data_IF_963320453622
#
_entry.id   IF_963320453622
#
_cell.length_a   1.000
_cell.length_b   1.000
_cell.length_c   1.000
_cell.angle_alpha   90.00
_cell.angle_beta   90.00
_cell.angle_gamma   90.00
#
_symmetry.space_group_name_H-M   'P 1'
#
loop_
_entity.id
_entity.type
_entity.pdbx_description
1 polymer ?
#
# COMPACT_ATOMS: atom_id res chain seq x y z
N UNK A 1 -19.76 -2.72 -24.51
CA UNK A 1 -18.34 -3.42 -24.54
C UNK A 1 -17.10 -3.15 -23.71
N UNK A 2 -17.07 -3.06 -22.49
CA UNK A 2 -16.05 -2.55 -21.64
C UNK A 2 -15.17 -4.24 -21.48
N UNK A 3 -14.03 -3.78 -22.46
CA UNK A 3 -13.32 -4.43 -23.01
C UNK A 3 -12.09 -3.59 -22.24
N UNK A 4 -11.78 -3.90 -21.06
CA UNK A 4 -10.53 -3.29 -20.47
C UNK A 4 -10.17 -3.84 -19.06
N UNK A 5 -9.21 -5.28 -19.58
CA UNK A 5 -8.48 -5.94 -18.52
C UNK A 5 -8.27 -5.65 -17.13
N UNK A 6 -8.44 -6.67 -16.22
CA UNK A 6 -8.40 -6.61 -14.82
C UNK A 6 -7.20 -6.08 -14.81
N UNK A 7 -6.60 -5.24 -13.53
CA UNK A 7 -5.87 -4.51 -13.01
C UNK A 7 -4.82 -4.97 -12.96
N UNK A 8 -3.97 -5.80 -13.46
CA UNK A 8 -3.17 -6.32 -12.92
C UNK A 8 -1.67 -5.65 -12.30
N UNK A 9 -1.44 -5.91 -10.97
CA UNK A 9 -2.02 -6.26 -9.86
C UNK A 9 -2.89 -5.10 -9.05
N UNK A 10 -3.61 -6.03 -8.17
CA UNK A 10 -3.57 -5.62 -6.54
C UNK A 10 -2.32 -4.67 -5.84
N UNK A 11 -1.94 -4.10 -6.28
CA UNK A 11 -0.92 -3.73 -5.28
C UNK A 11 -0.87 -3.45 -3.39
N UNK A 12 -2.25 -3.77 -3.21
CA UNK A 12 -2.84 -3.77 -1.56
C UNK A 12 -3.66 -4.74 -1.68
N UNK A 13 -3.38 -5.81 -0.40
CA UNK A 13 -3.97 -6.65 -0.21
C UNK A 13 -4.81 -6.39 1.14
N UNK A 14 -5.84 -7.16 1.29
CA UNK A 14 -6.59 -6.64 2.88
C UNK A 14 -6.78 -8.19 3.25
N UNK A 15 -6.64 -8.88 4.02
CA UNK A 15 -7.19 -10.10 4.74
C UNK A 15 -8.19 -9.75 6.11
N UNK A 16 -9.64 -9.90 5.63
CA UNK A 16 -10.64 -9.70 6.23
C UNK A 16 -10.63 -10.60 7.50
N UNK A 17 -10.23 -11.68 7.08
CA UNK A 17 -10.38 -12.41 8.32
C UNK A 17 -9.92 -11.89 9.48
N UNK A 18 -8.77 -11.50 9.38
CA UNK A 18 -7.74 -10.40 10.75
C UNK A 18 -8.00 -9.45 10.80
N UNK A 19 -8.81 -8.73 9.58
CA UNK A 19 -8.98 -7.07 9.58
C UNK A 19 -10.52 -7.13 11.06
N UNK A 20 -9.95 -6.02 12.28
CA UNK A 20 -10.61 -5.95 13.01
C UNK A 20 -11.70 -4.59 13.24
N UNK A 21 -11.77 -3.77 11.66
CA UNK A 21 -12.45 -2.77 11.29
C UNK A 21 -12.15 -1.51 11.50
N UNK A 22 -10.65 -1.36 12.00
CA UNK A 22 -10.47 -0.34 12.84
C UNK A 22 -10.19 1.48 11.90
N UNK A 23 -10.34 1.15 11.11
CA UNK A 23 -10.46 2.03 10.14
C UNK A 23 -9.48 3.11 9.85
N UNK A 24 -8.10 2.53 10.45
CA UNK A 24 -6.90 3.44 10.69
C UNK A 24 -6.19 3.72 9.43
N UNK A 25 -6.83 2.69 8.22
CA UNK A 25 -5.75 2.39 6.75
C UNK A 25 -6.43 3.37 5.97
N UNK A 26 -7.86 4.04 6.16
CA UNK A 26 -8.59 4.60 5.27
C UNK A 26 -8.59 6.18 6.15
N UNK A 27 -7.92 6.24 7.54
CA UNK A 27 -7.55 7.95 8.15
C UNK A 27 -6.64 8.38 7.56
N UNK A 28 -5.32 7.28 7.99
CA UNK A 28 -4.21 8.05 8.07
C UNK A 28 -3.72 8.03 6.52
N UNK A 29 -4.76 7.76 5.05
CA UNK A 29 -4.10 7.11 3.78
C UNK A 29 -4.27 8.60 3.41
N UNK A 30 -2.75 9.02 2.89
CA UNK A 30 -2.50 10.52 2.56
C UNK A 30 -3.69 10.84 0.72
N UNK A 31 -3.59 9.16 0.34
CA UNK A 31 -4.38 9.13 -0.68
C UNK A 31 -6.19 8.76 -1.02
N UNK A 32 -6.20 8.90 0.29
CA UNK A 32 -7.58 8.44 1.04
C UNK A 32 -8.41 9.39 1.85
N UNK A 33 -8.19 10.38 2.15
CA UNK A 33 -8.54 11.61 2.63
C UNK A 33 -8.79 12.86 2.02
N UNK A 34 -9.78 12.90 1.84
CA UNK A 34 -9.95 14.82 1.08
C UNK A 34 -9.72 14.40 -0.07
N UNK A 35 -9.57 13.40 -0.88
CA UNK A 35 -9.19 12.69 -2.58
C UNK A 35 -10.45 13.14 -3.14
N UNK A 36 -10.55 13.66 -4.24
CA UNK A 36 -11.22 13.06 -5.60
C UNK A 36 -11.28 11.52 -5.59
N UNK A 37 -10.40 11.02 -5.72
CA UNK A 37 -9.55 9.51 -6.04
C UNK A 37 -9.64 8.52 -4.80
N UNK A 38 -10.38 8.43 -3.49
CA UNK A 38 -10.02 7.68 -2.55
C UNK A 38 -9.21 6.03 -2.75
N UNK A 39 -7.88 5.73 -2.07
CA UNK A 39 -7.50 4.43 -2.32
C UNK A 39 -8.50 3.60 -1.47
N UNK A 40 -8.96 3.92 -0.31
CA UNK A 40 -9.74 3.08 0.77
C UNK A 40 -11.13 4.11 1.14
N UNK A 41 -12.14 2.85 0.93
CA UNK A 41 -13.29 3.59 1.03
C UNK A 41 -13.72 2.83 2.22
N UNK A 42 -14.62 3.18 3.00
CA UNK A 42 -15.26 2.37 4.49
C UNK A 42 -16.27 1.48 3.60
N UNK A 43 -16.62 0.13 3.42
CA UNK A 43 -17.80 -0.72 2.81
C UNK A 43 -19.08 -0.60 4.04
N UNK A 44 -20.06 -1.46 3.29
CA UNK A 44 -20.97 -1.12 4.34
C UNK A 44 -21.09 -1.88 5.93
N UNK A 45 -19.95 -3.14 5.52
CA UNK A 45 -20.15 -4.20 6.35
C UNK A 45 -19.11 -4.01 7.53
N UNK A 46 -18.54 -2.59 7.23
CA UNK A 46 -17.31 -1.73 8.35
C UNK A 46 -16.01 -1.92 8.15
N UNK A 47 -15.97 -3.02 6.78
CA UNK A 47 -14.38 -3.46 6.34
C UNK A 47 -13.93 -1.91 5.21
N UNK A 48 -12.57 -1.91 5.40
CA UNK A 48 -12.26 -0.79 4.46
C UNK A 48 -12.11 -2.27 3.05
N UNK A 49 -12.68 -0.77 2.18
CA UNK A 49 -12.50 -1.74 0.23
C UNK A 49 -11.32 -0.76 -0.38
N UNK A 50 -11.00 -1.32 -0.82
CA UNK A 50 -9.76 -0.62 -2.03
C UNK A 50 -10.96 -0.41 -3.04
N UNK A 51 -10.63 1.14 -3.42
CA UNK A 51 -11.83 1.48 -4.66
C UNK A 51 -10.68 1.94 -5.63
N UNK A 52 -9.81 2.88 -5.47
CA UNK A 52 -8.82 3.05 -6.23
C UNK A 52 -7.44 3.08 -6.33
N UNK A 53 -6.84 1.40 -6.47
CA UNK A 53 -5.78 1.22 -6.36
C UNK A 53 -4.50 1.94 -7.09
N UNK A 54 -4.69 2.61 -8.26
CA UNK A 54 -3.77 3.45 -9.03
C UNK A 54 -3.50 4.60 -8.54
N UNK A 55 -4.28 5.07 -7.40
CA UNK A 55 -4.22 6.17 -6.65
C UNK A 55 -2.96 5.99 -5.48
N UNK A 56 -2.58 4.80 -5.28
CA UNK A 56 -1.79 4.45 -4.19
C UNK A 56 -0.26 4.53 -4.47
N UNK A 57 0.42 5.77 -3.39
CA UNK A 57 1.78 5.90 -3.81
C UNK A 57 2.70 4.74 -3.20
N UNK A 58 2.26 3.62 -2.29
CA UNK A 58 2.77 2.65 -1.94
C UNK A 58 4.07 3.48 -0.90
N UNK A 59 3.35 4.24 -0.46
CA UNK A 59 4.42 4.92 1.39
C UNK A 59 4.58 3.56 2.51
N UNK A 60 3.45 2.31 2.29
CA UNK A 60 3.51 1.55 3.45
C UNK A 60 2.92 2.10 4.61
N UNK A 61 2.51 3.10 5.31
CA UNK A 61 2.11 3.78 6.33
C UNK A 61 0.47 2.54 6.38
N UNK A 62 -0.09 1.99 5.78
CA UNK A 62 -0.98 1.48 6.07
C UNK A 62 -0.69 -0.16 6.48
N UNK A 63 0.24 -0.30 6.09
CA UNK A 63 0.63 -1.56 6.34
C UNK A 63 1.25 -1.40 7.34
N UNK A 64 2.40 -0.67 7.80
CA UNK A 64 3.09 -0.66 9.20
C UNK A 64 2.06 -0.35 10.76
N UNK A 65 1.26 0.27 10.30
CA UNK A 65 0.31 0.76 11.51
C UNK A 65 -1.29 -0.14 11.52
N UNK A 66 -0.89 -1.08 10.78
CA UNK A 66 -1.79 -1.85 10.79
C UNK A 66 -1.49 -3.06 11.90
N UNK A 67 -2.40 -2.62 12.99
CA UNK A 67 -2.05 -3.64 14.32
C UNK A 67 -2.78 -4.87 14.35
N UNK A 68 -3.08 -5.40 13.22
CA UNK A 68 -3.70 -6.47 12.86
C UNK A 68 -2.86 -7.17 11.72
N UNK A 69 -2.05 -6.75 11.10
CA UNK A 69 -1.25 -7.50 10.09
C UNK A 69 -2.16 -8.13 9.26
N UNK A 70 -2.96 -7.27 9.10
CA UNK A 70 -4.60 -7.45 7.39
C UNK A 70 -4.14 -6.88 6.56
N UNK A 71 -3.22 -5.22 6.41
CA UNK A 71 -3.04 -5.06 5.33
C UNK A 71 -1.45 -5.28 4.74
N UNK A 72 -1.17 -5.87 3.54
CA UNK A 72 0.29 -5.87 2.93
C UNK A 72 0.16 -4.55 1.57
N UNK A 73 1.44 -4.65 1.41
CA UNK A 73 1.08 -3.06 -0.08
C UNK A 73 2.23 -4.09 -0.67
N UNK A 74 2.08 -4.48 -1.89
CA UNK A 74 3.28 -5.14 -2.77
C UNK A 74 3.91 -3.91 -3.91
N UNK A 75 5.12 -4.28 -4.01
CA UNK A 75 5.66 -4.03 -5.31
C UNK A 75 5.45 -4.85 -6.72
N UNK A 76 4.63 -4.25 -8.00
CA UNK A 76 5.18 -4.78 -9.13
C UNK A 76 6.52 -4.52 -9.90
N UNK A 77 7.24 -5.14 -9.69
CA UNK A 77 8.56 -4.76 -10.35
C UNK A 77 9.89 -5.46 -9.82
N UNK A 78 11.04 -5.86 -10.60
CA UNK A 78 11.90 -6.10 -10.42
C UNK A 78 12.83 -4.98 -9.47
N UNK A 79 13.28 -5.68 -8.55
CA UNK A 79 14.17 -4.02 -7.87
C UNK A 79 15.45 -4.10 -8.63
N UNK A 80 15.67 -3.09 -9.72
CA UNK A 80 16.93 -3.02 -10.14
C UNK A 80 18.31 -2.23 -8.60
N UNK A 81 18.92 -2.95 -8.35
CA UNK A 81 19.63 -2.94 -7.87
C UNK A 81 21.13 -2.48 -7.79
N UNK A 82 21.01 -1.88 -8.82
CA UNK A 82 22.56 -1.29 -9.55
C UNK A 82 22.74 0.15 -8.60
N UNK A 83 21.78 0.50 -7.75
CA UNK A 83 22.59 1.63 -6.75
C UNK A 83 23.15 0.98 -5.68
N UNK A 84 22.55 -0.05 -5.05
CA UNK A 84 23.48 -1.22 -4.30
C UNK A 84 24.66 -1.68 -4.67
N UNK A 85 25.26 -1.28 -5.81
CA UNK A 85 27.03 -1.57 -6.15
C UNK A 85 27.14 -0.04 -6.49
N UNK A 86 26.82 1.11 -5.85
CA UNK A 86 27.52 2.50 -5.45
C UNK A 86 28.21 1.87 -3.89
N UNK A 87 29.28 1.85 -4.35
CA UNK A 87 30.37 1.43 -2.87
C UNK A 87 30.03 2.92 -1.85
N UNK A 88 29.80 4.05 -2.40
CA UNK A 88 30.02 5.01 -1.70
C UNK A 88 28.30 5.39 -1.18
N UNK A 89 27.14 4.77 -1.57
CA UNK A 89 25.99 4.69 -0.57
C UNK A 89 26.51 3.60 0.18
N UNK A 90 26.72 2.53 0.09
CA UNK A 90 26.90 1.20 0.86
C UNK A 90 28.10 1.57 2.32
N UNK A 91 29.06 2.43 1.47
CA UNK A 91 29.80 3.05 2.90
C UNK A 91 28.99 3.87 3.68
N UNK A 92 27.91 4.77 2.90
CA UNK A 92 27.22 5.31 4.31
C UNK A 92 26.27 4.79 4.93
N UNK A 93 25.30 3.82 4.08
CA UNK A 93 24.43 3.14 4.94
C UNK A 93 24.92 2.38 5.71
N UNK A 94 26.45 1.57 5.59
CA UNK A 94 26.55 0.69 6.59
C UNK A 94 27.71 1.18 8.06
N UNK A 95 27.60 3.09 7.56
CA UNK A 95 28.39 3.56 9.03
C UNK A 95 27.34 3.89 10.05
N UNK A 96 25.70 3.48 9.89
CA UNK A 96 24.88 3.79 10.88
C UNK A 96 24.89 2.53 11.87
N UNK A 97 25.80 1.29 11.46
CA UNK A 97 26.10 0.22 12.77
C UNK A 97 27.70 0.32 12.63
#
# INVERSE_FOLDING_TARGET
>A
MVEGTPPEAETILIDRENCIGCRECVDMCPQSRNTEYPVYVMGDEGFPIVANADSCIRCLSCEVLCRAGAVKVEWPGKKDDSYLRDERAWRKSRAMF
#
